data_IF_731768453685
#
_entry.id   IF_731768453685
#
_cell.length_a   1.000
_cell.length_b   1.000
_cell.length_c   1.000
_cell.angle_alpha   90.00
_cell.angle_beta   90.00
_cell.angle_gamma   90.00
#
_symmetry.space_group_name_H-M   'P 1'
#
loop_
_entity.id
_entity.type
_entity.pdbx_description
1 polymer ?
#
# COMPACT_ATOMS: atom_id res chain seq x y z
N UNK A 1 -38.58 -10.28 21.74
CA UNK A 1 -37.45 -9.37 22.83
C UNK A 1 -35.94 -9.26 22.28
N UNK A 2 -36.24 -7.57 22.39
CA UNK A 2 -35.04 -6.79 21.57
C UNK A 2 -34.56 -6.20 22.81
N UNK A 3 -32.98 -6.55 23.13
CA UNK A 3 -32.50 -5.63 24.16
C UNK A 3 -30.98 -6.38 24.69
N UNK A 4 -30.06 -6.46 23.88
CA UNK A 4 -28.51 -6.81 24.84
C UNK A 4 -27.58 -5.79 23.79
N UNK A 5 -27.45 -5.83 22.28
CA UNK A 5 -26.71 -5.41 21.53
C UNK A 5 -26.02 -4.25 21.28
N UNK A 6 -26.77 -3.25 22.22
CA UNK A 6 -26.50 -1.25 21.81
C UNK A 6 -26.06 -0.71 23.43
N UNK A 7 -24.98 -1.10 23.84
CA UNK A 7 -24.18 -1.15 25.06
C UNK A 7 -22.71 -0.51 24.93
N UNK A 8 -22.29 -0.95 24.08
CA UNK A 8 -20.60 -0.67 23.56
C UNK A 8 -20.27 0.37 22.58
N UNK A 9 -21.00 0.94 22.10
CA UNK A 9 -21.16 2.30 21.13
C UNK A 9 -21.25 3.57 21.99
N UNK A 10 -21.52 3.37 22.93
CA UNK A 10 -22.17 4.59 23.94
C UNK A 10 -20.94 5.35 24.69
N UNK A 11 -19.77 4.56 24.95
CA UNK A 11 -18.45 5.50 25.92
C UNK A 11 -17.51 6.21 25.21
N UNK A 12 -17.57 5.71 23.81
CA UNK A 12 -16.25 6.50 22.60
C UNK A 12 -16.51 7.60 22.09
N UNK A 13 -17.60 8.10 22.44
CA UNK A 13 -18.09 9.06 21.47
C UNK A 13 -18.13 10.22 22.28
N UNK A 14 -17.72 10.03 24.08
CA UNK A 14 -18.27 11.26 24.97
C UNK A 14 -16.62 12.27 24.55
N UNK A 15 -15.32 11.14 24.61
CA UNK A 15 -14.17 12.05 24.67
C UNK A 15 -13.84 13.01 23.28
N UNK A 16 -14.25 13.02 22.14
CA UNK A 16 -13.96 13.21 20.91
C UNK A 16 -15.07 14.66 20.60
N UNK A 17 -15.92 15.07 21.83
CA UNK A 17 -16.68 16.49 21.81
C UNK A 17 -16.07 17.62 22.84
N UNK A 18 -15.09 17.09 23.78
CA UNK A 18 -14.85 17.79 23.88
C UNK A 18 -13.16 18.61 23.89
N UNK A 19 -13.00 18.59 22.93
CA UNK A 19 -11.42 18.82 22.41
C UNK A 19 -11.99 20.50 21.29
N UNK A 20 -13.37 20.20 20.20
CA UNK A 20 -13.71 21.06 20.30
C UNK A 20 -14.11 22.83 20.91
N UNK A 21 -13.57 23.08 22.06
CA UNK A 21 -13.89 24.06 22.81
C UNK A 21 -12.89 24.84 23.11
N UNK A 22 -11.47 25.19 22.79
CA UNK A 22 -10.47 25.96 23.01
C UNK A 22 -11.05 27.16 22.56
N UNK A 23 -11.06 28.01 23.18
CA UNK A 23 -11.09 29.76 22.39
C UNK A 23 -9.86 30.01 21.81
N UNK A 24 -8.75 29.13 22.17
CA UNK A 24 -7.44 29.37 20.33
C UNK A 24 -8.34 28.99 19.41
N UNK A 25 -8.51 27.90 19.16
CA UNK A 25 -9.46 27.52 18.13
C UNK A 25 -9.91 28.50 16.93
N UNK A 26 -10.68 29.07 17.48
CA UNK A 26 -11.78 30.41 17.33
C UNK A 26 -10.72 31.76 17.03
N UNK A 27 -9.95 31.92 17.98
CA UNK A 27 -8.88 32.76 17.65
C UNK A 27 -8.20 32.50 16.21
N UNK A 28 -7.80 31.62 16.39
CA UNK A 28 -6.42 31.45 15.24
C UNK A 28 -7.90 30.76 13.83
N UNK A 29 -8.68 30.75 13.76
CA UNK A 29 -9.90 30.56 12.53
C UNK A 29 -10.05 32.19 12.64
N UNK A 30 -10.65 32.69 13.25
CA UNK A 30 -10.98 34.28 13.27
C UNK A 30 -9.40 35.31 12.37
N UNK A 31 -8.47 34.96 13.04
CA UNK A 31 -6.99 35.75 12.80
C UNK A 31 -7.24 34.83 11.03
N UNK A 32 -6.97 33.85 10.95
CA UNK A 32 -6.51 33.53 9.53
C UNK A 32 -8.00 33.98 8.39
N UNK A 33 -9.60 34.50 8.91
CA UNK A 33 -10.19 34.73 8.48
C UNK A 33 -10.46 36.37 7.87
N UNK A 34 -9.68 37.29 8.94
CA UNK A 34 -9.37 38.81 8.56
C UNK A 34 -8.02 38.75 7.74
N UNK A 35 -7.41 38.29 7.68
CA UNK A 35 -6.25 38.01 6.88
C UNK A 35 -6.36 37.80 5.19
N UNK A 36 -7.45 37.79 4.80
CA UNK A 36 -7.54 37.32 3.18
C UNK A 36 -8.97 38.38 2.71
N UNK A 37 -9.26 39.16 3.56
CA UNK A 37 -10.65 40.14 3.15
C UNK A 37 -9.74 41.31 2.74
N UNK A 38 -9.74 41.99 1.00
CA UNK A 38 -9.54 42.68 0.46
C UNK A 38 -10.79 43.84 0.03
N UNK A 39 -11.17 44.92 0.77
CA UNK A 39 -12.58 45.22 0.68
C UNK A 39 -12.12 45.88 -0.97
N UNK A 40 -13.08 45.37 -1.92
CA UNK A 40 -13.71 46.20 -2.99
C UNK A 40 -14.16 47.43 -3.13
N UNK A 41 -13.82 48.41 -2.87
CA UNK A 41 -14.50 49.81 -3.25
C UNK A 41 -15.08 49.28 -4.79
N UNK A 42 -15.95 49.57 -5.20
CA UNK A 42 -16.57 49.42 -6.67
C UNK A 42 -17.30 50.69 -6.52
N UNK A 43 -17.27 51.64 -7.42
CA UNK A 43 -17.95 52.79 -7.48
C UNK A 43 -18.06 52.69 -9.51
N UNK A 44 -19.25 52.71 -9.47
CA UNK A 44 -18.78 53.09 -10.86
C UNK A 44 -19.54 52.30 -11.92
N UNK A 45 -20.90 51.73 -12.57
CA UNK A 45 -21.08 51.20 -13.66
C UNK A 45 -20.10 50.31 -14.62
N UNK A 46 -20.34 49.27 -14.62
CA UNK A 46 -19.71 47.86 -15.64
C UNK A 46 -20.95 46.87 -14.88
N UNK A 47 -22.06 46.56 -16.28
CA UNK A 47 -22.27 45.43 -16.41
C UNK A 47 -22.54 44.45 -15.48
N UNK A 48 -22.92 44.00 -14.81
CA UNK A 48 -22.57 42.25 -14.19
C UNK A 48 -22.38 41.18 -15.01
N UNK A 49 -22.66 41.09 -16.37
CA UNK A 49 -22.48 40.80 -17.40
C UNK A 49 -21.03 40.39 -18.31
N UNK A 50 -20.39 41.79 -18.08
CA UNK A 50 -19.02 42.26 -18.44
C UNK A 50 -18.13 41.77 -17.16
N UNK A 51 -18.57 41.86 -16.05
CA UNK A 51 -17.35 41.34 -15.07
C UNK A 51 -17.60 40.56 -14.93
N UNK A 52 -18.41 39.28 -14.97
CA UNK A 52 -17.92 37.88 -14.79
C UNK A 52 -17.29 37.44 -15.69
N UNK A 53 -17.41 37.83 -16.91
CA UNK A 53 -17.05 37.44 -18.05
C UNK A 53 -15.27 38.29 -18.62
N UNK A 54 -15.01 38.90 -17.53
CA UNK A 54 -13.55 39.34 -17.42
C UNK A 54 -12.62 38.52 -16.39
N UNK A 55 -13.27 37.93 -15.63
CA UNK A 55 -12.93 37.26 -14.07
C UNK A 55 -13.41 35.75 -14.01
N UNK A 56 -14.00 35.14 -15.49
CA UNK A 56 -13.93 34.28 -16.18
C UNK A 56 -14.02 34.10 -17.35
N UNK A 57 -13.12 35.25 -18.38
CA UNK A 57 -12.24 35.07 -19.48
C UNK A 57 -11.63 33.57 -19.54
N UNK A 58 -11.89 33.41 -20.90
CA UNK A 58 -11.74 31.72 -21.50
C UNK A 58 -10.29 31.22 -21.09
N UNK A 59 -9.43 31.45 -20.25
CA UNK A 59 -7.83 30.73 -19.84
C UNK A 59 -8.58 29.61 -19.18
N UNK A 60 -9.50 29.55 -17.94
CA UNK A 60 -10.04 28.75 -17.11
C UNK A 60 -10.69 26.94 -17.42
N UNK A 61 -10.95 27.10 -18.97
CA UNK A 61 -11.47 26.15 -20.20
C UNK A 61 -10.27 25.46 -20.38
N UNK A 62 -8.72 25.77 -20.60
CA UNK A 62 -7.99 25.11 -20.70
C UNK A 62 -7.27 24.19 -19.54
N UNK A 63 -7.38 24.84 -18.70
CA UNK A 63 -6.56 24.20 -17.20
C UNK A 63 -8.21 23.15 -16.91
N UNK A 64 -8.81 23.33 -17.20
CA UNK A 64 -9.98 22.17 -16.92
C UNK A 64 -9.84 20.71 -18.09
N UNK A 65 -9.11 21.30 -19.17
CA UNK A 65 -9.32 20.35 -19.93
C UNK A 65 -8.44 20.14 -20.35
N UNK A 66 -6.70 20.00 -19.64
CA UNK A 66 -5.56 19.74 -19.31
C UNK A 66 -5.65 18.75 -18.47
N UNK A 67 -6.62 19.21 -17.23
CA UNK A 67 -7.08 17.83 -15.86
C UNK A 67 -7.57 17.14 -16.22
N UNK A 68 -8.41 17.50 -16.94
CA UNK A 68 -9.54 16.08 -17.89
C UNK A 68 -8.59 15.26 -18.33
N UNK A 69 -8.02 15.87 -19.16
CA UNK A 69 -6.83 14.59 -20.12
C UNK A 69 -6.20 14.01 -19.65
N UNK A 70 -5.40 15.21 -18.05
CA UNK A 70 -4.35 14.09 -17.08
C UNK A 70 -5.13 13.07 -16.37
N UNK A 71 -6.61 13.06 -15.70
CA UNK A 71 -7.48 12.63 -15.44
C UNK A 71 -7.79 11.06 -16.04
N UNK A 72 -8.28 11.14 -17.45
CA UNK A 72 -8.24 10.32 -17.97
C UNK A 72 -6.74 9.45 -18.07
N UNK A 73 -6.01 10.04 -18.56
CA UNK A 73 -4.35 8.91 -18.64
C UNK A 73 -4.12 8.41 -17.24
N UNK A 74 -4.54 8.97 -16.27
CA UNK A 74 -4.04 7.97 -14.85
C UNK A 74 -4.72 7.22 -14.93
N UNK A 75 -6.53 6.74 -15.16
CA UNK A 75 -7.61 6.07 -15.18
C UNK A 75 -6.72 5.04 -16.66
N UNK A 76 -6.31 5.38 -17.41
CA UNK A 76 -5.91 4.57 -18.36
C UNK A 76 -4.62 3.95 -18.03
N UNK A 77 -3.62 4.66 -17.14
CA UNK A 77 -2.39 4.18 -16.55
C UNK A 77 -2.82 2.85 -15.03
N UNK A 78 -3.76 3.57 -14.90
CA UNK A 78 -4.42 2.30 -13.45
C UNK A 78 -4.73 0.77 -13.99
N UNK A 79 -5.41 1.49 -15.14
CA UNK A 79 -5.90 0.11 -16.26
C UNK A 79 -4.90 -0.72 -16.64
N UNK A 80 -4.27 -0.43 -17.24
CA UNK A 80 -2.75 -0.42 -17.52
C UNK A 80 -2.20 -1.86 -16.73
N UNK A 81 -2.22 -1.29 -15.71
CA UNK A 81 -1.61 -1.72 -14.64
C UNK A 81 -2.11 -2.73 -14.00
N UNK A 82 -3.10 -2.41 -14.02
CA UNK A 82 -4.53 -3.73 -13.15
C UNK A 82 -4.50 -4.95 -13.98
N UNK A 83 -3.84 -5.21 -15.64
CA UNK A 83 -3.80 -6.23 -16.63
C UNK A 83 -2.25 -6.12 -16.84
N UNK A 84 -1.29 -5.50 -15.76
CA UNK A 84 0.15 -6.08 -15.71
C UNK A 84 0.71 -5.65 -16.99
N UNK A 85 0.33 -4.53 -18.01
CA UNK A 85 1.12 -4.19 -19.07
C UNK A 85 1.66 -2.91 -18.29
N UNK A 86 2.48 -3.24 -17.68
CA UNK A 86 3.64 -2.34 -16.84
C UNK A 86 4.27 -1.37 -18.29
N UNK A 87 4.71 -1.75 -19.13
CA UNK A 87 5.46 -1.07 -19.72
C UNK A 87 4.22 0.05 -20.57
N UNK A 88 3.09 -0.50 -21.04
CA UNK A 88 2.21 0.57 -21.30
C UNK A 88 1.66 1.90 -20.39
N UNK A 89 1.65 0.91 -18.85
CA UNK A 89 1.62 1.97 -17.98
C UNK A 89 2.79 3.17 -17.52
N UNK A 90 4.23 2.22 -17.54
CA UNK A 90 5.20 3.58 -17.60
C UNK A 90 4.82 4.50 -18.73
N UNK A 91 4.69 4.12 -20.01
CA UNK A 91 5.06 5.13 -20.74
C UNK A 91 3.57 6.16 -20.79
N UNK A 92 2.80 5.87 -20.57
CA UNK A 92 1.46 7.05 -20.15
C UNK A 92 2.37 7.98 -19.30
N UNK A 93 2.74 7.36 -17.92
CA UNK A 93 2.97 7.89 -16.52
C UNK A 93 4.86 8.62 -16.75
N UNK A 94 5.41 8.12 -17.60
CA UNK A 94 7.07 9.08 -18.16
C UNK A 94 6.81 10.08 -18.21
N UNK A 95 6.19 10.98 -19.06
CA UNK A 95 5.66 12.06 -19.51
C UNK A 95 5.46 13.60 -18.42
N UNK A 96 4.85 12.87 -16.86
CA UNK A 96 5.10 13.53 -15.88
C UNK A 96 6.35 13.31 -14.97
N UNK A 97 7.09 12.62 -15.66
CA UNK A 97 8.47 12.57 -14.53
C UNK A 97 9.12 13.99 -14.18
N UNK A 98 9.39 14.25 -15.29
CA UNK A 98 10.19 15.68 -14.82
C UNK A 98 8.84 17.05 -14.91
N UNK A 99 7.72 16.79 -14.83
CA UNK A 99 7.08 18.11 -14.61
C UNK A 99 6.20 17.88 -13.62
N UNK A 100 5.33 16.79 -12.71
CA UNK A 100 4.95 16.75 -12.03
C UNK A 100 5.11 17.12 -10.62
N UNK A 101 4.34 17.66 -9.87
CA UNK A 101 4.66 17.57 -8.31
C UNK A 101 3.53 16.68 -7.78
N UNK A 102 2.64 16.53 -8.38
CA UNK A 102 1.47 15.70 -7.89
C UNK A 102 1.50 14.29 -7.19
N UNK A 103 1.51 14.10 -5.75
CA UNK A 103 1.89 13.30 -5.31
C UNK A 103 1.11 12.02 -5.98
N UNK A 104 -0.05 12.20 -6.45
CA UNK A 104 -0.59 11.49 -6.90
C UNK A 104 -0.55 10.27 -8.11
N UNK A 105 0.25 10.89 -8.99
CA UNK A 105 0.95 10.57 -10.21
C UNK A 105 2.80 10.02 -10.00
N UNK A 106 3.13 10.76 -9.07
CA UNK A 106 4.52 9.86 -8.36
C UNK A 106 4.60 8.96 -7.65
N UNK A 107 3.67 8.83 -7.29
CA UNK A 107 3.27 7.25 -6.79
C UNK A 107 3.12 6.19 -7.45
N UNK A 108 2.36 6.55 -8.50
CA UNK A 108 1.85 5.31 -9.01
C UNK A 108 3.13 5.25 -10.29
N UNK A 109 3.82 6.06 -10.65
CA UNK A 109 5.17 6.19 -11.46
C UNK A 109 6.30 5.39 -10.75
N UNK A 110 6.92 5.45 -9.36
CA UNK A 110 7.33 4.83 -8.43
C UNK A 110 7.12 3.42 -8.63
N UNK A 111 5.89 2.90 -8.56
CA UNK A 111 4.98 1.98 -8.39
C UNK A 111 5.58 0.89 -9.52
N UNK A 112 5.26 1.64 -10.90
CA UNK A 112 5.18 0.46 -11.87
C UNK A 112 7.21 0.15 -11.89
N UNK A 113 7.57 1.39 -11.52
CA UNK A 113 8.80 0.95 -11.68
C UNK A 113 9.74 0.13 -11.10
N UNK A 114 9.28 0.47 -9.59
CA UNK A 114 9.41 -1.17 -8.67
C UNK A 114 8.86 -2.28 -9.24
N UNK A 115 7.71 -2.49 -10.11
CA UNK A 115 7.84 -3.64 -10.86
C UNK A 115 8.72 -4.54 -11.98
N UNK A 116 8.42 -3.38 -12.65
CA UNK A 116 9.80 -3.29 -13.60
C UNK A 116 10.85 -3.28 -13.72
N UNK A 117 11.46 -3.07 -12.23
CA UNK A 117 12.96 -2.73 -11.68
C UNK A 117 12.21 -4.98 -10.96
N UNK A 118 11.24 -5.32 -10.77
CA UNK A 118 11.63 -6.70 -10.07
C UNK A 118 11.65 -7.49 -11.49
N UNK A 119 11.37 -7.31 -12.39
CA UNK A 119 10.84 -8.18 -13.80
C UNK A 119 12.13 -8.16 -14.60
N UNK A 120 12.88 -6.93 -14.44
CA UNK A 120 14.25 -7.03 -14.80
C UNK A 120 15.32 -7.72 -14.55
N UNK A 121 15.99 -8.30 -15.82
CA UNK A 121 17.37 -9.00 -15.72
C UNK A 121 18.93 -8.78 -15.34
N UNK A 122 19.03 -7.90 -15.97
CA UNK A 122 19.92 -7.20 -16.03
C UNK A 122 20.29 -6.06 -14.61
N UNK A 123 21.38 -6.39 -14.14
CA UNK A 123 21.72 -5.75 -12.28
C UNK A 123 21.63 -4.31 -12.79
N UNK A 124 22.12 -3.74 -13.25
CA UNK A 124 22.64 -2.30 -13.65
C UNK A 124 21.18 -1.37 -14.37
N UNK A 125 21.12 -2.23 -14.82
CA UNK A 125 19.25 -1.51 -15.16
C UNK A 125 18.23 -1.57 -13.95
N UNK A 126 17.75 -3.33 -13.40
CA UNK A 126 17.13 -3.08 -12.02
C UNK A 126 17.34 -2.29 -11.12
N UNK A 127 18.57 -1.68 -10.78
CA UNK A 127 19.09 -1.02 -10.03
C UNK A 127 18.20 0.29 -10.12
N UNK A 128 19.07 0.50 -11.43
CA UNK A 128 18.30 2.20 -11.78
C UNK A 128 16.93 2.61 -11.74
N UNK A 129 16.03 1.55 -11.91
CA UNK A 129 14.59 1.68 -12.33
C UNK A 129 14.40 2.23 -10.32
N UNK A 130 14.92 0.61 -9.65
CA UNK A 130 14.63 0.83 -8.00
C UNK A 130 14.84 2.25 -7.62
N UNK A 131 16.09 2.79 -8.06
CA UNK A 131 16.58 4.33 -7.41
C UNK A 131 15.68 5.11 -7.76
N UNK A 132 15.58 4.97 -9.31
CA UNK A 132 14.21 6.14 -9.38
C UNK A 132 12.95 5.97 -8.86
N UNK A 133 12.43 5.39 -8.92
CA UNK A 133 11.34 4.64 -8.13
C UNK A 133 11.52 5.05 -6.43
N UNK A 134 12.13 5.10 -5.85
CA UNK A 134 13.12 5.77 -4.47
C UNK A 134 12.67 7.25 -4.42
N UNK A 135 13.26 7.80 -5.64
CA UNK A 135 13.07 9.67 -5.99
C UNK A 135 12.05 10.13 -5.74
N UNK A 136 10.44 9.35 -6.99
CA UNK A 136 9.82 9.73 -7.08
C UNK A 136 8.61 9.59 -5.95
N UNK A 137 8.50 8.72 -5.20
CA UNK A 137 8.14 8.11 -4.24
C UNK A 137 8.79 9.29 -2.79
N UNK A 138 9.90 9.20 -2.89
CA UNK A 138 10.28 10.21 -1.72
C UNK A 138 9.95 11.81 -2.03
N UNK A 139 9.64 12.33 -3.61
CA UNK A 139 9.24 13.44 -3.89
C UNK A 139 7.63 13.76 -3.69
N UNK A 140 6.81 12.60 -3.97
CA UNK A 140 5.77 12.39 -3.50
C UNK A 140 5.46 12.86 -1.96
N UNK A 141 5.83 12.44 -1.30
CA UNK A 141 6.27 11.89 0.32
C UNK A 141 6.46 13.81 0.36
N UNK A 142 7.68 14.17 0.25
CA UNK A 142 7.20 15.50 0.16
C UNK A 142 6.27 16.55 0.09
N UNK A 143 5.77 16.49 -1.03
CA UNK A 143 4.61 16.88 -1.46
C UNK A 143 3.39 16.29 -1.14
N UNK A 144 2.78 15.51 -0.48
CA UNK A 144 2.42 15.05 0.06
C UNK A 144 1.23 16.01 1.01
N UNK A 145 -0.09 15.96 0.91
CA UNK A 145 -1.47 16.70 1.48
C UNK A 145 -1.09 17.01 2.92
N UNK A 146 -2.21 17.58 3.33
CA UNK A 146 -2.44 17.53 4.67
C UNK A 146 -2.81 16.65 4.94
N UNK A 147 -3.57 15.50 4.93
CA UNK A 147 -3.97 14.50 4.96
C UNK A 147 -3.25 12.95 5.03
N UNK A 148 -2.10 13.38 4.43
CA UNK A 148 -0.99 12.33 4.27
C UNK A 148 -1.45 11.66 2.83
N UNK A 149 -0.63 10.79 2.44
CA UNK A 149 -0.43 9.73 1.17
C UNK A 149 0.06 8.14 1.43
N UNK A 150 -1.14 7.09 1.48
CA UNK A 150 -0.50 6.24 1.76
C UNK A 150 0.13 5.08 0.24
N UNK A 151 -0.25 5.58 -0.30
CA UNK A 151 0.37 4.98 -1.44
C UNK A 151 1.92 5.47 -1.65
N UNK A 152 1.87 6.81 -1.90
CA UNK A 152 3.57 7.57 -1.60
C UNK A 152 4.66 6.26 -0.14
N UNK A 153 3.87 6.46 0.75
CA UNK A 153 4.47 5.75 1.87
C UNK A 153 4.97 4.24 1.50
N UNK A 154 3.36 3.80 1.23
CA UNK A 154 3.66 2.12 0.99
C UNK A 154 4.46 2.23 -0.12
N UNK A 155 4.53 2.76 -1.45
CA UNK A 155 5.78 2.55 -2.78
C UNK A 155 7.19 2.87 -2.40
N UNK A 156 7.36 3.68 -1.35
CA UNK A 156 8.33 4.17 -1.03
C UNK A 156 9.08 3.02 -0.03
N UNK A 157 8.37 2.53 0.84
CA UNK A 157 8.99 1.63 1.47
C UNK A 157 9.17 0.25 0.84
N UNK A 158 8.28 -0.03 0.16
CA UNK A 158 8.55 -1.38 -0.93
C UNK A 158 9.88 -0.93 -1.87
N UNK A 159 9.80 0.24 -2.83
CA UNK A 159 11.33 0.63 -3.56
C UNK A 159 12.29 0.24 -2.65
N UNK A 160 12.81 0.87 -1.51
CA UNK A 160 13.78 0.88 -0.43
C UNK A 160 13.94 -0.40 -0.22
N UNK A 161 13.25 -0.96 0.58
CA UNK A 161 12.98 -3.03 0.63
C UNK A 161 13.35 -3.73 -0.64
N UNK A 162 12.84 -3.49 -1.87
CA UNK A 162 13.66 -4.24 -2.85
C UNK A 162 14.87 -3.31 -2.93
N UNK A 163 15.72 -2.85 -3.14
CA UNK A 163 16.76 -2.27 -3.42
C UNK A 163 17.71 -2.32 -1.98
N UNK A 164 17.33 -2.43 -0.96
CA UNK A 164 18.12 -3.17 -0.18
C UNK A 164 18.41 -4.66 -0.26
N UNK A 165 17.45 -5.49 -1.28
CA UNK A 165 17.52 -6.96 -1.31
C UNK A 165 19.13 -7.16 -2.46
N UNK A 166 18.79 -5.95 -3.20
CA UNK A 166 19.85 -6.61 -4.32
C UNK A 166 21.43 -5.77 -3.27
N UNK A 167 21.54 -4.52 -3.12
CA UNK A 167 22.86 -4.07 -2.71
C UNK A 167 23.33 -4.82 -1.41
N UNK A 168 22.52 -5.40 -0.87
CA UNK A 168 23.06 -6.86 0.61
C UNK A 168 23.07 -5.68 1.88
N UNK A 169 22.59 -4.24 1.59
CA UNK A 169 23.04 -3.45 2.83
C UNK A 169 20.93 -3.43 3.66
N UNK A 170 20.75 -4.35 3.68
CA UNK A 170 19.27 -4.92 4.25
C UNK A 170 18.94 -4.20 5.68
N UNK A 171 20.34 -3.55 6.23
CA UNK A 171 20.25 -3.24 7.56
C UNK A 171 19.43 -1.83 8.38
N UNK A 172 20.05 -0.55 7.51
CA UNK A 172 19.84 0.31 7.69
C UNK A 172 17.91 0.69 7.29
N UNK A 173 17.63 -0.27 6.12
CA UNK A 173 16.46 -0.12 5.13
C UNK A 173 15.51 -0.52 6.14
N UNK A 174 15.61 -1.44 6.92
CA UNK A 174 14.75 -2.11 7.39
C UNK A 174 13.92 -1.70 8.75
N UNK A 175 14.28 -0.46 9.52
CA UNK A 175 13.65 0.52 10.14
C UNK A 175 12.78 1.74 9.54
N UNK A 176 13.52 2.03 8.20
CA UNK A 176 12.67 3.13 7.54
C UNK A 176 11.41 2.52 6.92
N UNK A 177 11.11 0.93 6.39
CA UNK A 177 10.20 0.69 5.71
C UNK A 177 9.54 0.25 6.87
N UNK A 178 9.17 -0.01 7.81
CA UNK A 178 8.25 -0.47 8.68
C UNK A 178 7.59 0.72 9.20
N UNK A 179 8.57 2.54 9.22
CA UNK A 179 8.33 3.14 9.75
C UNK A 179 6.97 4.36 8.90
N UNK A 180 7.22 3.69 7.23
CA UNK A 180 6.90 4.11 6.20
C UNK A 180 5.38 3.16 6.22
N UNK A 181 5.46 1.94 6.62
CA UNK A 181 4.42 1.22 6.45
C UNK A 181 3.63 1.13 7.37
N UNK A 182 3.70 1.50 8.30
CA UNK A 182 2.78 1.87 9.60
C UNK A 182 2.27 3.21 9.12
N UNK A 183 2.97 4.15 9.42
CA UNK A 183 2.35 5.22 8.09
C UNK A 183 1.43 5.09 7.12
N UNK A 184 1.86 3.91 6.62
CA UNK A 184 0.80 4.38 5.15
C UNK A 184 -0.60 3.46 5.85
N UNK A 185 -0.16 2.59 6.90
CA UNK A 185 -1.37 1.60 7.48
C UNK A 185 -2.22 2.49 8.27
N UNK A 186 -1.35 3.56 8.85
CA UNK A 186 -2.81 4.32 9.56
C UNK A 186 -3.64 5.29 8.55
N UNK A 187 -3.14 5.66 7.64
CA UNK A 187 -3.90 6.31 6.22
C UNK A 187 -4.59 5.40 5.89
N UNK A 188 -4.55 4.30 5.30
CA UNK A 188 -5.21 3.34 4.73
C UNK A 188 -5.42 2.14 5.38
N UNK A 189 -6.11 2.10 6.33
CA UNK A 189 -6.23 0.60 6.78
C UNK A 189 -6.49 -0.87 6.72
N UNK A 190 -7.57 -0.68 5.34
CA UNK A 190 -8.20 -1.58 4.65
C UNK A 190 -7.16 -1.88 3.73
N UNK A 191 -6.06 -1.40 3.16
CA UNK A 191 -5.14 -2.10 2.05
C UNK A 191 -4.49 -3.52 2.49
N UNK A 192 -4.63 -4.40 1.74
CA UNK A 192 -4.11 -5.90 2.13
C UNK A 192 -2.61 -5.78 1.95
N UNK A 193 -2.07 -5.66 0.70
CA UNK A 193 -0.61 -4.98 1.11
C UNK A 193 0.58 -4.55 1.48
N UNK A 194 -0.58 -3.37 2.76
CA UNK A 194 -0.01 -2.94 3.49
C UNK A 194 0.13 -3.66 4.84
N UNK A 195 -0.83 -5.06 5.13
CA UNK A 195 -0.61 -5.29 5.76
C UNK A 195 0.28 -6.77 5.43
N UNK A 196 0.37 -6.91 4.05
CA UNK A 196 0.86 -8.10 3.87
C UNK A 196 2.94 -7.98 3.94
N UNK A 197 3.22 -6.61 3.26
CA UNK A 197 4.27 -5.89 3.37
C UNK A 197 5.02 -5.87 5.27
N UNK A 198 3.82 -5.62 6.21
CA UNK A 198 4.48 -5.52 7.72
C UNK A 198 4.32 -6.85 7.97
N UNK A 199 3.53 -8.07 7.71
CA UNK A 199 3.78 -9.25 8.29
C UNK A 199 5.05 -9.71 7.74
N UNK A 200 5.37 -9.71 6.25
CA UNK A 200 7.04 -9.80 6.07
C UNK A 200 8.14 -9.46 6.64
N UNK A 201 7.97 -8.09 6.82
CA UNK A 201 8.85 -7.28 7.61
C UNK A 201 8.82 -7.72 8.74
N UNK A 202 7.53 -8.03 10.10
CA UNK A 202 7.80 -9.33 11.12
C UNK A 202 8.38 -10.33 11.03
N UNK A 203 8.09 -11.09 10.02
CA UNK A 203 8.70 -12.27 9.67
C UNK A 203 10.04 -12.44 9.67
N UNK A 204 10.71 -11.55 8.83
CA UNK A 204 11.85 -10.83 8.23
C UNK A 204 12.61 -10.99 9.52
N UNK A 205 12.11 -9.98 10.36
CA UNK A 205 12.67 -9.43 11.71
C UNK A 205 13.04 -10.71 12.77
N UNK A 206 12.01 -11.65 12.79
CA UNK A 206 12.23 -12.88 13.55
C UNK A 206 12.74 -13.81 13.45
N UNK A 207 13.06 -13.90 11.83
CA UNK A 207 14.00 -15.00 11.36
C UNK A 207 15.16 -14.81 10.86
N UNK A 208 15.55 -13.47 11.13
CA UNK A 208 17.14 -13.24 10.99
C UNK A 208 18.05 -12.80 12.22
N UNK A 209 18.89 -13.68 12.99
CA UNK A 209 19.98 -14.01 14.15
C UNK A 209 20.46 -12.11 14.37
N UNK A 210 20.63 -11.24 13.37
CA UNK A 210 21.59 -9.84 13.31
C UNK A 210 20.36 -8.77 13.83
N UNK A 211 19.08 -9.14 13.69
CA UNK A 211 18.08 -8.24 14.32
C UNK A 211 18.37 -8.51 15.90
N UNK A 212 17.83 -9.88 16.33
CA UNK A 212 18.15 -9.86 17.79
C UNK A 212 19.41 -9.32 18.98
N UNK A 213 20.17 -9.23 17.71
CA UNK A 213 21.77 -8.35 18.76
C UNK A 213 21.27 -7.04 18.95
N UNK A 214 20.74 -6.65 17.72
CA UNK A 214 20.34 -5.26 17.17
C UNK A 214 19.28 -4.00 18.65
N UNK A 215 18.41 -5.19 18.16
CA UNK A 215 17.42 -5.03 19.47
C UNK A 215 17.61 -4.11 20.76
N UNK A 216 18.52 -5.56 21.09
CA UNK A 216 18.91 -5.56 22.69
C UNK A 216 20.14 -4.36 22.83
N UNK A 217 20.67 -4.04 21.68
CA UNK A 217 21.23 -2.60 21.57
C UNK A 217 20.49 -1.36 22.07
N UNK A 218 19.42 -1.29 21.51
CA UNK A 218 18.25 -0.33 21.58
C UNK A 218 17.96 0.27 23.41
N UNK A 219 18.39 0.09 24.29
CA UNK A 219 18.51 0.08 25.47
C UNK A 219 17.92 0.90 26.44
N UNK A 220 17.14 2.11 25.31
CA UNK A 220 16.35 3.20 26.07
C UNK A 220 15.18 2.88 25.54
N UNK A 221 14.36 2.16 24.82
CA UNK A 221 12.99 1.67 23.84
C UNK A 221 12.98 0.28 23.37
N UNK A 222 13.55 -1.03 23.42
CA UNK A 222 13.40 -1.91 22.17
C UNK A 222 12.27 -1.94 21.61
N UNK A 223 12.71 -1.72 20.35
CA UNK A 223 11.10 -1.96 19.23
C UNK A 223 10.34 -3.21 19.57
N UNK A 224 8.92 -3.59 19.50
CA UNK A 224 8.20 -4.31 20.00
C UNK A 224 9.31 -5.54 19.43
N UNK A 225 9.25 -6.66 19.85
CA UNK A 225 9.93 -7.60 19.46
C UNK A 225 9.41 -8.27 18.17
N UNK A 226 9.54 -8.15 16.99
CA UNK A 226 9.10 -8.95 16.04
C UNK A 226 8.89 -10.62 16.62
N UNK A 227 7.82 -11.70 16.46
CA UNK A 227 7.47 -12.78 16.43
C UNK A 227 6.98 -13.21 15.00
N UNK A 228 6.78 -14.33 15.21
CA UNK A 228 5.98 -15.34 14.16
C UNK A 228 5.01 -15.12 14.30
N UNK A 229 4.11 -14.97 15.66
CA UNK A 229 2.72 -14.79 15.90
C UNK A 229 2.16 -13.67 15.46
N UNK A 230 3.30 -12.47 15.60
CA UNK A 230 2.74 -11.31 15.01
C UNK A 230 2.85 -11.20 13.29
N UNK A 231 4.51 -11.76 12.82
CA UNK A 231 3.74 -12.00 11.47
C UNK A 231 2.49 -12.69 11.03
N UNK A 232 2.18 -13.18 11.01
CA UNK A 232 0.62 -13.90 11.48
C UNK A 232 -0.35 -13.67 11.27
N UNK A 233 -0.65 -12.63 12.62
CA UNK A 233 -1.29 -11.82 12.55
C UNK A 233 -2.27 -10.93 11.62
N UNK A 234 -0.33 -10.37 11.04
CA UNK A 234 -0.68 -9.19 9.74
C UNK A 234 -0.91 -10.06 8.73
N UNK A 235 -0.43 -10.78 8.00
CA UNK A 235 -0.90 -11.96 7.03
C UNK A 235 -2.53 -12.70 7.12
N UNK A 236 -2.69 -12.73 8.22
CA UNK A 236 -4.19 -12.79 8.56
C UNK A 236 -5.09 -11.63 8.14
N UNK A 237 -4.81 -10.56 9.04
CA UNK A 237 -5.47 -9.42 8.44
C UNK A 237 -5.02 -8.75 6.82
N UNK A 238 -4.15 -9.34 6.49
CA UNK A 238 -4.32 -9.02 4.79
C UNK A 238 -5.31 -9.51 4.31
N UNK A 239 -5.28 -10.62 4.39
CA UNK A 239 -6.44 -11.84 4.11
C UNK A 239 -7.94 -11.54 4.35
N UNK A 240 -8.02 -10.66 5.67
CA UNK A 240 -9.29 -10.26 6.19
C UNK A 240 -9.78 -9.08 5.08
N UNK A 241 -8.24 -8.19 4.55
CA UNK A 241 -9.37 -7.27 3.84
C UNK A 241 -9.42 -7.72 2.73
N UNK A 242 -8.73 -8.43 2.17
CA UNK A 242 -8.68 -8.86 0.48
C UNK A 242 -9.01 -10.40 0.49
N UNK A 243 -10.45 -11.32 0.47
CA UNK A 243 -10.17 -12.17 0.56
C UNK A 243 -9.93 -12.99 -0.69
N UNK A 244 -9.08 -13.37 -1.12
CA UNK A 244 -9.16 -15.09 -1.59
C UNK A 244 -8.37 -15.09 -3.14
N UNK A 245 -8.18 -13.02 -3.06
CA UNK A 245 -7.76 -13.22 -4.67
C UNK A 245 -6.15 -12.54 -4.31
N UNK A 246 -5.77 -11.79 -3.39
CA UNK A 246 -4.90 -10.51 -3.87
C UNK A 246 -3.51 -11.01 -3.64
N UNK A 247 -3.41 -12.28 -2.80
CA UNK A 247 -1.45 -12.64 -2.67
C UNK A 247 -1.23 -13.68 -2.50
N UNK A 248 -1.45 -14.82 -3.44
CA UNK A 248 -0.11 -16.34 -3.70
C UNK A 248 1.12 -15.68 -2.51
N UNK A 249 1.77 -14.63 -2.32
CA UNK A 249 2.72 -14.65 -1.71
C UNK A 249 2.60 -14.33 -0.41
N UNK A 250 0.96 -14.07 -0.04
CA UNK A 250 0.41 -14.35 1.41
C UNK A 250 0.33 -15.42 1.85
N UNK A 251 -0.21 -15.99 1.09
CA UNK A 251 -0.45 -17.71 1.91
C UNK A 251 1.11 -18.02 1.57
N UNK A 252 1.57 -18.09 1.30
CA UNK A 252 2.66 -18.37 0.82
C UNK A 252 3.63 -18.31 2.03
N UNK A 253 3.92 -16.99 2.86
CA UNK A 253 4.35 -16.63 4.00
C UNK A 253 3.18 -17.14 5.25
N UNK A 254 2.77 -17.11 5.02
CA UNK A 254 1.59 -17.56 6.01
C UNK A 254 2.21 -18.94 6.34
N UNK A 255 2.30 -19.63 5.40
CA UNK A 255 2.69 -21.62 5.32
C UNK A 255 4.21 -21.20 6.31
N UNK A 256 4.81 -20.39 5.93
CA UNK A 256 6.34 -20.14 6.23
C UNK A 256 6.25 -20.12 7.64
N UNK A 257 5.48 -18.92 7.95
CA UNK A 257 5.09 -18.36 9.59
C UNK A 257 4.90 -19.32 10.37
N UNK A 258 4.01 -20.23 9.52
CA UNK A 258 3.14 -21.84 10.26
C UNK A 258 4.03 -22.84 10.75
N UNK A 259 5.02 -22.91 9.51
CA UNK A 259 5.74 -23.65 10.07
C UNK A 259 6.92 -23.61 11.09
N UNK A 260 7.24 -22.10 11.30
CA UNK A 260 8.53 -22.13 12.13
C UNK A 260 7.67 -21.84 13.46
N UNK A 261 6.25 -21.91 13.99
CA UNK A 261 5.76 -21.91 14.56
C UNK A 261 5.28 -23.52 15.36
N UNK A 262 5.69 -24.57 14.38
CA UNK A 262 5.61 -25.82 14.51
C UNK A 262 4.26 -26.53 13.75
N UNK A 263 3.17 -25.22 13.64
CA UNK A 263 1.68 -26.04 13.20
C UNK A 263 1.65 -26.53 12.09
N UNK A 264 2.68 -27.64 11.66
CA UNK A 264 2.77 -28.04 10.42
C UNK A 264 1.11 -28.42 9.63
N UNK A 265 0.09 -28.65 10.37
CA UNK A 265 -0.95 -29.26 9.18
C UNK A 265 -1.90 -27.77 8.68
N UNK A 266 -1.50 -26.35 9.55
CA UNK A 266 -2.19 -25.34 8.95
C UNK A 266 -1.56 -25.05 7.78
N UNK A 267 -0.12 -24.96 7.97
CA UNK A 267 0.90 -24.54 7.01
C UNK A 267 0.52 -25.29 6.22
N UNK A 268 0.65 -26.71 5.87
CA UNK A 268 0.10 -27.33 4.65
C UNK A 268 -1.21 -26.92 4.02
N UNK A 269 -2.17 -26.33 4.66
CA UNK A 269 -3.14 -25.91 4.35
C UNK A 269 -3.48 -24.48 3.45
N UNK A 270 -2.30 -23.82 4.08
CA UNK A 270 -2.02 -22.19 3.50
C UNK A 270 -1.12 -22.50 2.23
N UNK A 271 -0.10 -23.90 2.17
CA UNK A 271 0.68 -23.94 0.90
C UNK A 271 -0.25 -24.84 -0.24
N UNK A 272 -1.29 -25.18 0.22
CA UNK A 272 -2.41 -25.61 -0.47
C UNK A 272 -3.22 -24.18 -1.75
N UNK A 273 -3.16 -23.37 -0.68
CA UNK A 273 -3.94 -22.20 -0.77
C UNK A 273 -3.04 -21.48 -1.78
N UNK A 274 -2.06 -21.22 -1.60
CA UNK A 274 -0.74 -20.46 -2.02
C UNK A 274 -0.90 -21.38 -3.72
N UNK A 275 -0.83 -22.55 -3.87
CA UNK A 275 -0.80 -23.46 -5.47
C UNK A 275 -2.03 -22.91 -5.88
N UNK A 276 -3.26 -23.00 -5.43
CA UNK A 276 -4.61 -22.80 -5.57
C UNK A 276 -4.78 -21.52 -6.37
N UNK A 277 -3.83 -20.51 -5.75
CA UNK A 277 -4.03 -18.91 -6.22
C UNK A 277 -3.34 -19.04 -8.00
N UNK A 278 -4.15 -18.14 -8.91
CA UNK A 278 -3.54 -18.20 -9.92
C UNK A 278 -2.43 -17.69 -10.19
N UNK A 279 -1.14 -18.17 -10.94
CA UNK A 279 -0.56 -17.32 -11.13
C UNK A 279 -0.59 -16.02 -11.87
N UNK A 280 -0.38 -14.69 -12.05
CA UNK A 280 -0.45 -13.08 -12.70
C UNK A 280 0.91 -12.53 -13.38
N UNK A 281 1.81 -12.56 -12.30
CA UNK A 281 2.98 -12.18 -12.38
C UNK A 281 4.37 -12.88 -12.11
N UNK A 282 5.37 -12.62 -12.04
CA UNK A 282 6.66 -13.12 -12.43
C UNK A 282 7.03 -13.36 -10.82
N UNK A 283 6.49 -12.50 -10.04
CA UNK A 283 7.06 -13.45 -8.72
C UNK A 283 6.00 -14.05 -8.22
N UNK A 284 4.82 -14.13 -8.68
CA UNK A 284 3.94 -15.25 -8.32
C UNK A 284 4.48 -16.57 -9.24
N UNK A 285 4.81 -16.79 -9.61
CA UNK A 285 5.41 -17.83 -10.98
C UNK A 285 6.27 -18.67 -9.60
N UNK A 286 7.65 -17.22 -9.41
CA UNK A 286 8.68 -17.73 -8.55
C UNK A 286 7.92 -18.66 -7.40
N UNK A 287 7.37 -17.61 -6.48
CA UNK A 287 6.22 -18.38 -5.47
C UNK A 287 6.10 -19.75 -5.68
N UNK A 288 5.16 -19.83 -7.18
CA UNK A 288 4.21 -21.01 -7.05
C UNK A 288 5.14 -22.43 -7.28
N UNK A 289 5.89 -22.09 -7.99
CA UNK A 289 7.57 -23.19 -8.02
C UNK A 289 7.83 -23.33 -6.65
N UNK A 290 8.17 -22.52 -5.64
CA UNK A 290 8.61 -22.76 -4.47
C UNK A 290 7.60 -23.51 -3.52
N UNK A 291 6.36 -23.21 -3.86
CA UNK A 291 5.22 -23.89 -3.10
C UNK A 291 5.14 -25.19 -3.61
N UNK A 292 5.00 -25.35 -5.13
CA UNK A 292 5.17 -26.85 -5.57
C UNK A 292 6.09 -27.72 -4.99
N UNK A 293 7.43 -27.22 -5.43
CA UNK A 293 8.55 -27.91 -4.88
C UNK A 293 8.34 -28.34 -2.97
N UNK A 294 8.05 -27.52 -2.47
CA UNK A 294 7.68 -27.89 -1.09
C UNK A 294 6.26 -28.81 -0.75
N UNK A 295 5.88 -28.87 -1.22
CA UNK A 295 4.53 -29.63 -1.11
C UNK A 295 4.98 -31.04 -1.80
N UNK A 296 5.69 -31.21 -2.51
CA UNK A 296 6.09 -32.54 -3.11
C UNK A 296 7.51 -33.04 -2.77
N UNK A 297 8.51 -32.14 -2.04
CA UNK A 297 9.67 -32.66 -1.59
C UNK A 297 9.13 -32.90 -0.03
N UNK A 298 8.95 -32.31 0.48
CA UNK A 298 8.63 -32.25 2.17
C UNK A 298 7.38 -32.66 2.60
N UNK A 299 6.33 -32.44 1.88
CA UNK A 299 5.49 -33.15 2.43
C UNK A 299 4.52 -34.35 1.44
N UNK A 300 5.26 -34.76 0.68
CA UNK A 300 4.95 -35.96 -0.33
C UNK A 300 3.33 -36.09 -0.87
N UNK A 301 2.87 -33.85 -0.91
CA UNK A 301 1.93 -34.21 -1.75
C UNK A 301 1.97 -33.59 -3.30
N UNK A 302 1.32 -34.88 -4.01
CA UNK A 302 1.41 -34.25 -5.54
C UNK A 302 0.28 -33.15 -5.72
N UNK A 303 0.65 -32.20 -6.09
CA UNK A 303 0.06 -30.51 -6.66
C UNK A 303 -1.42 -31.26 -7.70
N UNK A 304 -0.39 -32.34 -8.63
CA UNK A 304 -1.51 -32.66 -9.87
C UNK A 304 -2.78 -32.97 -9.21
N UNK A 305 -3.00 -33.28 -7.68
CA UNK A 305 -4.45 -33.60 -7.71
C UNK A 305 -4.88 -32.33 -6.82
N UNK A 306 -4.01 -31.37 -6.49
CA UNK A 306 -4.98 -30.25 -6.11
C UNK A 306 -5.73 -29.57 -6.99
N UNK A 307 -7.03 -28.95 -7.12
CA UNK A 307 -7.45 -28.38 -7.61
C UNK A 307 -7.10 -27.24 -8.60
N UNK A 308 -7.00 -27.10 -10.06
CA UNK A 308 -6.45 -25.98 -10.44
C UNK A 308 -7.30 -24.52 -10.64
N UNK A 309 -6.98 -23.90 -10.14
CA UNK A 309 -7.37 -22.34 -10.71
C UNK A 309 -9.19 -22.33 -10.29
N UNK A 310 -10.01 -21.85 -11.16
CA UNK A 310 -11.32 -21.63 -10.65
C UNK A 310 -12.16 -22.51 -10.23
N UNK A 311 -11.78 -23.95 -10.89
CA UNK A 311 -12.68 -24.63 -9.74
C UNK A 311 -12.53 -25.13 -7.91
N UNK A 312 -11.33 -24.34 -8.08
CA UNK A 312 -10.87 -23.98 -6.40
C UNK A 312 -11.29 -23.18 -6.11
N UNK A 313 -11.19 -22.16 -6.70
CA UNK A 313 -11.74 -20.63 -6.04
C UNK A 313 -13.59 -20.40 -5.61
N UNK A 314 -14.07 -21.43 -6.66
CA UNK A 314 -15.11 -21.60 -6.62
C UNK A 314 -15.88 -22.36 -5.24
N UNK A 315 -15.06 -23.57 -5.25
CA UNK A 315 -15.26 -24.39 -3.38
C UNK A 315 -15.14 -23.72 -2.91
N UNK A 316 -13.88 -22.81 -2.54
CA UNK A 316 -13.55 -21.96 -1.09
C UNK A 316 -14.66 -20.78 -1.36
N UNK A 317 -15.31 -20.08 -2.13
CA UNK A 317 -15.77 -19.22 -2.13
C UNK A 317 -17.60 -19.27 -1.88
N UNK A 318 -17.88 -20.54 -2.76
CA UNK A 318 -19.51 -21.65 -1.93
C UNK A 318 -19.17 -22.39 0.00
N UNK A 319 -17.87 -22.97 -0.10
CA UNK A 319 -18.18 -23.30 1.61
C UNK A 319 -17.41 -22.40 2.46
N UNK A 320 -17.08 -20.91 1.97
CA UNK A 320 -17.65 -20.03 2.69
C UNK A 320 -18.76 -19.47 3.17
N UNK A 321 -19.68 -18.78 1.92
CA UNK A 321 -20.61 -18.79 1.94
C UNK A 321 -22.06 -19.60 3.21
N UNK A 322 -21.46 -21.29 2.92
CA UNK A 322 -22.19 -21.98 3.81
C UNK A 322 -21.91 -22.02 5.23
N UNK A 323 -21.36 -21.37 5.53
CA UNK A 323 -20.36 -20.92 7.09
C UNK A 323 -20.64 -19.56 7.81
N UNK A 324 -21.93 -18.26 6.99
CA UNK A 324 -22.60 -17.68 7.25
C UNK A 324 -24.31 -18.03 7.55
#
# INVERSE_FOLDING_TARGET
MRSSFIRSAFYFNQTFRLAARSRLFNRIVRQAWTKYRKPLFVTGGTTYAGFWSALYGSGDQKGKSAQASQSIELQMADSHYKHNELEACYKILEKYESKSEDPEILWRLSRVLVDLGKNETEPTKRKHFLQKAIELADKALKNEGPFGSANAHKWYAIAIKTLGQIEGDRFKQTFAVKVHLERALELSPFDAKIWHELGRWHFEAADYPIYKKWFKAILFNPPPSSTYEEALRFFEKAEAAEPGIYHKANYFYMGETLERLGRKNQAVDCYKKAFIVPVETKEDQVIHQKVDEKLLKKYGINTLELPTGTEALLGIYQAKKEKK
#
